data_IF_678867571247
#
_entry.id   IF_678867571247
#
_cell.length_a   1.000
_cell.length_b   1.000
_cell.length_c   1.000
_cell.angle_alpha   90.00
_cell.angle_beta   90.00
_cell.angle_gamma   90.00
#
_symmetry.space_group_name_H-M   'P 1'
#
loop_
_entity.id
_entity.type
_entity.pdbx_description
1 polymer ?
#
# COMPACT_ATOMS: atom_id res chain seq x y z
N UNK A 1 57.21 58.59 47.57
CA UNK A 1 56.20 59.40 46.61
C UNK A 1 55.11 58.76 47.16
N UNK A 2 54.10 59.64 48.24
CA UNK A 2 52.83 59.29 48.65
C UNK A 2 52.20 58.33 49.68
N UNK A 3 52.31 58.18 50.30
CA UNK A 3 51.35 58.82 51.98
C UNK A 3 49.94 58.26 51.52
N UNK A 4 49.21 57.24 52.48
CA UNK A 4 48.40 57.14 53.23
C UNK A 4 47.10 56.88 52.87
N UNK A 5 46.35 55.81 53.70
CA UNK A 5 45.27 55.56 54.60
C UNK A 5 44.53 54.18 54.27
N UNK A 6 44.17 53.76 55.34
CA UNK A 6 43.31 52.61 55.32
C UNK A 6 41.75 52.78 55.11
N UNK A 7 40.90 51.94 55.59
CA UNK A 7 40.06 50.97 54.36
C UNK A 7 38.77 51.43 55.03
N UNK A 8 37.85 50.43 54.72
CA UNK A 8 36.42 50.85 54.10
C UNK A 8 35.62 50.23 53.06
N UNK A 9 34.83 48.94 53.21
CA UNK A 9 33.45 48.50 54.16
C UNK A 9 32.69 48.85 52.70
N UNK A 10 31.35 48.51 52.30
CA UNK A 10 29.83 48.24 52.42
C UNK A 10 29.71 48.56 50.46
N UNK A 11 28.73 47.72 50.15
CA UNK A 11 27.36 47.68 49.25
C UNK A 11 27.33 48.39 47.92
N UNK A 12 26.53 46.70 47.30
CA UNK A 12 25.84 47.31 46.31
C UNK A 12 25.54 48.29 45.03
N UNK A 13 25.49 48.14 44.29
CA UNK A 13 25.15 48.80 42.77
C UNK A 13 24.48 47.93 42.08
N UNK A 14 23.18 48.13 42.02
CA UNK A 14 22.19 47.57 40.82
C UNK A 14 22.47 48.26 39.81
N UNK A 15 22.58 48.21 38.59
CA UNK A 15 22.80 48.77 38.02
C UNK A 15 22.49 47.30 35.68
N UNK A 16 21.51 48.39 35.19
CA UNK A 16 21.80 48.17 33.87
C UNK A 16 20.84 46.47 33.37
N UNK A 17 19.74 46.60 32.78
CA UNK A 17 18.99 46.29 31.46
C UNK A 17 19.39 45.32 30.83
N UNK A 18 18.24 44.47 30.62
CA UNK A 18 17.50 44.73 29.07
C UNK A 18 16.21 43.78 29.28
N UNK A 19 15.20 44.25 28.76
CA UNK A 19 14.29 43.39 28.26
C UNK A 19 14.59 42.32 27.42
N UNK A 20 14.36 41.02 27.93
CA UNK A 20 14.23 39.75 26.96
C UNK A 20 13.22 39.78 26.36
N UNK A 21 12.48 40.74 25.14
CA UNK A 21 11.25 40.74 24.19
C UNK A 21 11.43 39.05 24.00
N UNK A 22 10.98 38.02 24.56
CA UNK A 22 10.39 36.77 23.53
C UNK A 22 9.95 36.94 22.24
N UNK A 23 10.65 36.82 21.05
CA UNK A 23 9.67 36.70 20.22
C UNK A 23 9.47 35.62 19.51
N UNK A 24 8.10 34.38 19.77
CA UNK A 24 7.80 33.95 19.80
C UNK A 24 8.03 33.53 18.09
N UNK A 25 8.81 33.07 17.45
CA UNK A 25 8.70 32.64 16.24
C UNK A 25 7.60 31.45 15.83
N UNK A 26 6.46 31.70 15.67
CA UNK A 26 5.93 30.71 15.24
C UNK A 26 6.04 30.40 14.35
N UNK A 27 7.25 29.33 13.81
CA UNK A 27 7.31 29.06 12.50
C UNK A 27 6.20 28.52 11.93
N UNK A 28 5.06 28.66 11.37
CA UNK A 28 4.07 27.90 10.34
C UNK A 28 5.10 27.49 9.21
N UNK A 29 5.63 26.57 9.36
CA UNK A 29 5.94 24.92 8.43
C UNK A 29 4.44 25.01 7.84
N UNK A 30 3.87 26.12 6.69
CA UNK A 30 3.14 25.86 5.68
C UNK A 30 3.95 24.50 4.56
N UNK A 31 3.64 22.87 4.73
CA UNK A 31 4.25 22.10 3.72
C UNK A 31 3.18 22.25 3.10
N UNK A 32 3.41 23.19 1.66
CA UNK A 32 2.56 23.48 0.45
C UNK A 32 3.84 22.00 0.01
N UNK A 33 3.33 21.04 -0.39
CA UNK A 33 4.01 19.86 -1.40
C UNK A 33 3.86 20.53 -2.65
N UNK A 34 4.90 20.92 -3.12
CA UNK A 34 5.19 21.07 -4.40
C UNK A 34 5.24 20.10 -5.62
N UNK A 35 4.08 18.92 -5.44
CA UNK A 35 4.21 18.39 -6.90
C UNK A 35 2.70 18.84 -7.97
N UNK A 36 3.69 19.48 -8.77
CA UNK A 36 2.73 19.62 -10.15
C UNK A 36 2.31 18.30 -10.89
N UNK A 37 0.69 17.90 -10.17
CA UNK A 37 0.18 16.96 -10.36
C UNK A 37 -0.85 17.54 -11.96
N UNK A 38 0.06 17.38 -12.95
CA UNK A 38 -0.80 17.95 -14.17
C UNK A 38 -2.70 17.59 -14.12
N UNK A 39 -2.81 16.72 -13.49
CA UNK A 39 -4.31 16.55 -13.71
C UNK A 39 -4.67 16.37 -12.34
N UNK A 40 -6.69 16.20 -12.20
CA UNK A 40 -7.25 15.74 -10.72
C UNK A 40 -6.51 14.44 -9.57
N UNK A 41 -6.64 14.75 -9.11
CA UNK A 41 -6.30 13.48 -7.92
C UNK A 41 -7.54 13.27 -6.96
N UNK A 42 -7.96 12.01 -7.39
CA UNK A 42 -9.34 11.67 -6.39
C UNK A 42 -8.51 11.70 -4.89
N UNK A 43 -9.68 12.12 -4.03
CA UNK A 43 -9.34 12.73 -2.26
C UNK A 43 -10.67 12.24 -1.55
N UNK A 44 -11.21 11.83 -2.04
CA UNK A 44 -12.55 11.53 -1.16
C UNK A 44 -12.87 10.64 -0.37
N UNK A 45 -11.37 10.26 0.15
CA UNK A 45 -11.50 8.67 1.05
C UNK A 45 -11.75 7.16 0.35
N UNK A 46 -11.83 6.19 1.19
CA UNK A 46 -12.08 4.84 0.72
C UNK A 46 -13.65 5.44 0.21
N UNK A 47 -14.07 4.36 -0.89
CA UNK A 47 -15.11 4.43 -1.41
C UNK A 47 -16.50 4.22 -0.12
N UNK A 48 -17.47 4.63 -0.35
CA UNK A 48 -18.40 4.65 0.65
C UNK A 48 -19.14 2.76 0.36
N UNK A 49 -20.17 2.22 0.84
CA UNK A 49 -20.93 1.11 0.31
C UNK A 49 -21.74 0.79 -0.89
N UNK A 50 -22.45 2.24 -1.26
CA UNK A 50 -23.07 2.56 -2.27
C UNK A 50 -22.22 3.01 -3.29
N UNK A 51 -20.70 2.98 -3.30
CA UNK A 51 -19.74 3.53 -4.51
C UNK A 51 -18.70 2.46 -4.41
N UNK A 52 -19.06 1.61 -4.11
CA UNK A 52 -17.75 0.32 -4.17
C UNK A 52 -17.73 -0.43 -5.49
N UNK A 53 -18.65 -0.42 -6.14
CA UNK A 53 -18.92 -0.65 -7.37
C UNK A 53 -19.30 0.32 -8.98
N UNK A 54 -19.17 1.61 -8.64
CA UNK A 54 -19.40 2.91 -9.16
C UNK A 54 -17.39 3.37 -10.13
N UNK A 55 -17.89 3.39 -11.15
CA UNK A 55 -16.77 4.13 -11.78
C UNK A 55 -16.59 5.56 -11.09
N UNK A 56 -14.93 5.79 -10.82
CA UNK A 56 -14.33 6.77 -10.87
C UNK A 56 -15.28 8.14 -11.42
N UNK A 57 -15.49 9.38 -10.58
CA UNK A 57 -16.63 10.34 -11.35
C UNK A 57 -15.49 11.64 -11.46
N UNK A 58 -13.98 11.38 -11.41
CA UNK A 58 -13.22 12.10 -11.98
C UNK A 58 -12.44 12.28 -13.24
N UNK A 59 -12.12 12.87 -14.42
CA UNK A 59 -11.78 12.76 -15.21
C UNK A 59 -10.59 11.82 -15.64
N UNK A 60 -10.85 11.06 -16.33
CA UNK A 60 -9.56 9.89 -16.68
C UNK A 60 -7.92 11.20 -17.26
N UNK A 61 -6.85 10.40 -16.38
CA UNK A 61 -5.66 11.47 -16.87
C UNK A 61 -4.82 10.86 -18.04
N UNK A 62 -4.95 9.49 -18.34
CA UNK A 62 -4.92 8.73 -19.76
C UNK A 62 -3.22 9.10 -20.05
N UNK A 63 -2.03 9.07 -18.52
CA UNK A 63 -1.01 9.51 -18.95
C UNK A 63 0.34 8.27 -18.37
N UNK A 64 1.35 8.35 -19.67
CA UNK A 64 1.98 7.34 -19.35
C UNK A 64 3.47 7.66 -18.72
N UNK A 65 3.17 6.98 -17.88
CA UNK A 65 4.36 6.94 -16.66
C UNK A 65 5.58 5.58 -16.79
N UNK A 66 6.33 5.63 -17.68
CA UNK A 66 7.12 4.67 -17.84
C UNK A 66 8.34 4.59 -17.05
N UNK A 67 9.10 5.69 -16.71
CA UNK A 67 9.77 6.09 -15.31
C UNK A 67 9.09 5.66 -13.94
N UNK A 68 8.01 5.74 -13.36
CA UNK A 68 7.52 5.35 -12.20
C UNK A 68 8.42 4.51 -11.77
N UNK A 69 8.15 4.59 -10.29
CA UNK A 69 9.09 3.49 -9.44
C UNK A 69 8.09 2.22 -9.01
N UNK A 70 7.40 1.70 -10.26
CA UNK A 70 6.56 0.47 -10.45
C UNK A 70 7.05 -0.49 -9.71
N UNK A 71 5.94 -1.07 -8.44
CA UNK A 71 6.23 -1.95 -7.60
C UNK A 71 5.94 -3.27 -8.26
N UNK A 72 7.36 -4.07 -8.50
CA UNK A 72 7.57 -5.12 -9.12
C UNK A 72 7.39 -6.58 -8.52
N UNK A 73 7.24 -6.96 -7.33
CA UNK A 73 7.86 -7.75 -6.17
C UNK A 73 6.13 -7.82 -5.31
N UNK A 74 5.28 -8.83 -5.63
CA UNK A 74 3.81 -9.13 -4.79
C UNK A 74 4.18 -10.77 -4.04
N UNK A 75 2.96 -10.42 -3.23
CA UNK A 75 2.51 -11.82 -2.82
C UNK A 75 1.11 -12.15 -3.15
N UNK A 76 0.92 -13.35 -3.52
CA UNK A 76 -0.33 -13.61 -3.99
C UNK A 76 -0.76 -15.10 -3.77
N UNK A 77 -2.30 -15.13 -4.20
CA UNK A 77 -2.61 -16.86 -4.60
C UNK A 77 -1.76 -17.44 -5.65
N UNK A 78 -1.35 -18.85 -5.35
CA UNK A 78 -0.53 -19.51 -6.59
C UNK A 78 -1.30 -19.57 -7.56
N UNK A 79 -2.98 -19.37 -7.66
CA UNK A 79 -3.67 -19.21 -8.38
C UNK A 79 -4.25 -18.25 -9.08
N UNK A 80 -4.67 -18.09 -10.51
CA UNK A 80 -5.73 -16.87 -10.67
C UNK A 80 -7.05 -18.08 -10.88
N UNK A 81 -8.07 -17.15 -11.08
CA UNK A 81 -9.53 -17.58 -10.67
C UNK A 81 -9.88 -17.64 -12.32
N UNK A 82 -9.83 -18.46 -12.93
CA UNK A 82 -10.31 -18.96 -14.30
C UNK A 82 -11.85 -19.10 -14.75
N UNK A 83 -12.11 -18.66 -16.01
CA UNK A 83 -13.74 -18.87 -16.57
C UNK A 83 -14.14 -17.73 -15.88
N UNK A 84 -13.92 -16.80 -15.06
CA UNK A 84 -14.83 -16.03 -14.43
C UNK A 84 -15.78 -15.06 -14.87
N UNK A 85 -16.10 -14.98 -16.15
CA UNK A 85 -17.43 -14.87 -17.22
C UNK A 85 -17.69 -13.16 -17.80
N UNK A 86 -16.48 -12.49 -17.69
CA UNK A 86 -15.89 -11.28 -17.69
C UNK A 86 -15.91 -10.12 -16.57
N UNK A 87 -15.34 -9.37 -16.86
CA UNK A 87 -15.44 -7.98 -15.68
C UNK A 87 -16.54 -7.97 -14.96
N UNK A 88 -17.71 -7.75 -15.53
CA UNK A 88 -19.20 -7.07 -15.03
C UNK A 88 -19.67 -8.28 -13.91
N UNK A 89 -19.41 -9.46 -14.71
CA UNK A 89 -19.60 -10.34 -14.10
C UNK A 89 -19.18 -10.77 -12.30
N UNK A 90 -17.44 -11.08 -13.06
CA UNK A 90 -16.34 -11.16 -12.07
C UNK A 90 -16.42 -10.11 -10.84
N UNK A 91 -16.45 -8.98 -11.06
CA UNK A 91 -16.12 -7.89 -10.20
C UNK A 91 -16.78 -7.70 -9.07
N UNK A 92 -18.05 -8.29 -8.74
CA UNK A 92 -19.35 -8.28 -7.99
C UNK A 92 -19.20 -9.61 -7.06
N UNK A 93 -18.17 -10.73 -7.54
CA UNK A 93 -17.73 -11.56 -6.85
C UNK A 93 -16.78 -11.79 -5.80
N UNK A 94 -17.02 -11.69 -4.68
CA UNK A 94 -15.68 -11.87 -3.69
C UNK A 94 -15.26 -13.84 -4.16
N UNK A 95 -14.07 -14.15 -4.83
CA UNK A 95 -13.59 -15.35 -5.06
C UNK A 95 -12.88 -16.01 -3.98
N UNK A 96 -12.02 -14.98 -3.24
CA UNK A 96 -10.92 -14.85 -2.48
C UNK A 96 -12.48 -15.40 -0.49
N UNK A 97 -13.73 -15.07 -0.98
CA UNK A 97 -14.58 -15.47 0.29
C UNK A 97 -14.98 -16.87 -0.35
N UNK A 98 -15.36 -17.29 -1.23
CA UNK A 98 -15.96 -18.20 -1.79
C UNK A 98 -14.74 -19.71 -1.76
N UNK A 99 -13.58 -19.04 -1.93
CA UNK A 99 -12.62 -20.16 -2.59
C UNK A 99 -11.76 -20.45 -0.89
N UNK A 100 -11.70 -19.42 0.49
CA UNK A 100 -11.51 -19.67 1.70
C UNK A 100 -12.75 -20.44 2.50
N UNK A 101 -14.07 -20.34 2.27
CA UNK A 101 -15.00 -20.96 2.74
C UNK A 101 -15.47 -19.94 3.78
N UNK A 102 -15.23 -18.63 3.37
CA UNK A 102 -15.68 -17.10 4.46
C UNK A 102 -14.74 -17.04 5.11
N UNK A 103 -13.20 -17.58 5.53
CA UNK A 103 -12.44 -17.74 6.06
C UNK A 103 -11.19 -16.24 5.83
N UNK A 104 -11.23 -15.74 4.84
CA UNK A 104 -11.03 -14.85 4.27
C UNK A 104 -12.09 -14.14 3.53
N UNK A 105 -11.88 -12.90 3.24
CA UNK A 105 -12.95 -11.95 1.86
C UNK A 105 -11.77 -10.79 1.97
N UNK A 106 -12.00 -10.22 0.65
CA UNK A 106 -10.78 -8.94 -0.31
C UNK A 106 -10.77 -8.12 0.69
N UNK A 107 -11.51 -7.47 1.80
CA UNK A 107 -11.47 -6.77 2.70
C UNK A 107 -10.61 -7.13 3.75
N UNK A 108 -11.04 -8.51 4.44
CA UNK A 108 -9.85 -9.10 5.60
C UNK A 108 -8.69 -9.14 5.55
N UNK A 109 -8.53 -9.88 3.91
CA UNK A 109 -7.53 -10.07 3.75
C UNK A 109 -6.20 -8.90 3.31
N UNK A 110 -6.70 -7.83 3.12
CA UNK A 110 -6.15 -6.57 3.20
C UNK A 110 -5.98 -6.25 4.57
N UNK A 111 -5.94 -6.67 5.43
CA UNK A 111 -5.81 -6.32 7.05
C UNK A 111 -4.41 -7.36 7.38
N UNK A 112 -3.66 -6.30 8.25
CA UNK A 112 -2.21 -7.35 8.68
C UNK A 112 -3.10 -8.64 9.35
N UNK A 113 -4.34 -9.12 10.31
CA UNK A 113 -4.73 -10.09 10.28
C UNK A 113 -4.78 -11.12 9.23
N UNK A 114 -6.09 -10.59 8.42
CA UNK A 114 -6.12 -11.69 7.23
C UNK A 114 -4.95 -11.76 6.53
N UNK A 115 -3.75 -10.80 6.25
CA UNK A 115 -2.71 -11.81 5.52
C UNK A 115 -1.86 -12.40 6.61
N UNK A 116 -2.23 -12.63 7.47
CA UNK A 116 -1.02 -13.61 8.63
C UNK A 116 -2.28 -14.81 8.85
N UNK A 117 -3.78 -14.80 8.56
CA UNK A 117 -4.05 -16.19 8.23
C UNK A 117 -3.42 -17.16 6.77
N UNK A 118 -3.02 -15.92 6.10
CA UNK A 118 -2.70 -16.96 4.80
C UNK A 118 -1.12 -17.57 4.85
N UNK A 119 -0.70 -17.95 6.06
CA UNK A 119 0.28 -18.76 6.62
C UNK A 119 -0.17 -20.28 6.79
N UNK A 120 -1.62 -20.53 6.82
CA UNK A 120 -2.19 -21.69 7.01
C UNK A 120 -3.52 -21.44 6.30
N UNK A 121 -4.17 -20.71 6.05
CA UNK A 121 -5.64 -20.92 4.91
C UNK A 121 -4.54 -20.93 3.31
N UNK A 122 -5.27 -22.09 2.84
CA UNK A 122 -5.13 -21.77 1.24
C UNK A 122 -6.18 -21.86 0.31
N UNK A 123 -6.35 -21.44 -0.71
CA UNK A 123 -7.35 -20.56 -1.45
C UNK A 123 -7.70 -21.60 -2.36
N UNK A 124 -8.98 -22.52 -2.39
CA UNK A 124 -9.58 -23.52 -2.81
C UNK A 124 -10.65 -22.79 -3.79
N UNK A 125 -9.94 -22.94 -5.31
CA UNK A 125 -10.96 -22.32 -6.22
C UNK A 125 -11.23 -23.75 -6.60
N UNK A 126 -12.90 -23.67 -7.49
CA UNK A 126 -13.26 -25.23 -7.93
C UNK A 126 -12.87 -25.32 -8.90
N UNK A 127 -12.12 -26.27 -9.31
CA UNK A 127 -11.73 -27.13 -10.26
C UNK A 127 -11.77 -26.56 -11.84
N UNK A 128 -12.94 -26.14 -12.18
CA UNK A 128 -13.37 -25.61 -13.33
C UNK A 128 -12.76 -23.66 -13.55
N UNK A 129 -12.09 -23.58 -12.25
CA UNK A 129 -12.25 -21.84 -11.82
C UNK A 129 -10.42 -21.90 -11.38
N UNK A 130 -10.02 -23.12 -10.86
CA UNK A 130 -8.55 -22.77 -10.89
C UNK A 130 -7.73 -22.88 -11.92
N UNK A 131 -6.17 -22.42 -12.15
CA UNK A 131 -5.40 -22.86 -13.12
C UNK A 131 -4.58 -24.40 -12.89
N UNK A 132 -3.90 -24.80 -14.10
CA UNK A 132 -3.70 -26.14 -14.38
C UNK A 132 -2.47 -26.13 -13.33
N UNK A 133 -2.46 -26.82 -12.26
CA UNK A 133 -1.16 -27.37 -11.59
C UNK A 133 -0.78 -26.64 -9.95
N UNK A 134 -1.33 -25.69 -9.83
CA UNK A 134 -1.67 -24.85 -8.68
C UNK A 134 -2.37 -25.47 -7.41
N UNK A 135 -1.56 -25.17 -6.23
CA UNK A 135 -2.06 -25.89 -5.12
C UNK A 135 -3.00 -25.27 -3.90
N UNK A 136 -3.10 -24.09 -4.20
CA UNK A 136 -3.88 -23.20 -3.66
C UNK A 136 -3.07 -22.67 -2.21
N UNK A 137 -1.80 -22.78 -2.63
CA UNK A 137 -0.81 -21.86 -1.51
C UNK A 137 -0.50 -20.39 -1.95
N UNK A 138 0.07 -19.54 -1.22
CA UNK A 138 0.71 -18.35 -1.49
C UNK A 138 2.37 -18.48 -1.68
N UNK A 139 2.09 -17.56 -2.75
CA UNK A 139 3.49 -17.19 -3.87
C UNK A 139 4.07 -16.18 -3.55
N UNK A 140 5.49 -15.87 -3.70
CA UNK A 140 6.27 -14.34 -4.40
C UNK A 140 5.43 -14.81 -5.65
N UNK A 141 5.40 -13.20 -6.55
CA UNK A 141 5.12 -12.70 -7.57
C UNK A 141 6.00 -11.85 -7.92
N UNK A 142 6.55 -11.74 -9.04
CA UNK A 142 7.36 -10.78 -9.62
C UNK A 142 6.92 -11.01 -11.08
N UNK A 143 6.74 -9.52 -11.19
CA UNK A 143 5.89 -8.57 -12.68
C UNK A 143 7.60 -8.62 -13.81
N UNK A 144 8.50 -9.11 -13.48
CA UNK A 144 9.89 -8.89 -14.37
C UNK A 144 10.49 -7.49 -13.36
N UNK A 145 11.49 -7.01 -14.17
CA UNK A 145 12.50 -5.52 -14.28
C UNK A 145 11.39 -4.73 -14.59
N UNK A 146 10.48 -4.47 -15.60
CA UNK A 146 9.72 -3.19 -15.31
C UNK A 146 8.35 -4.00 -15.88
N UNK A 147 7.63 -2.81 -15.65
CA UNK A 147 6.39 -3.31 -15.62
C UNK A 147 5.21 -3.66 -17.05
N UNK A 148 6.31 -3.85 -17.88
CA UNK A 148 5.96 -4.17 -19.76
C UNK A 148 6.88 -5.11 -19.56
N UNK A 149 7.43 -5.55 -18.97
CA UNK A 149 8.52 -6.53 -19.26
C UNK A 149 7.88 -7.94 -20.18
N UNK A 150 7.00 -8.61 -19.63
CA UNK A 150 6.21 -9.40 -20.17
C UNK A 150 5.37 -8.95 -21.34
N UNK A 151 4.97 -7.97 -22.14
CA UNK A 151 5.07 -7.64 -23.29
C UNK A 151 3.44 -7.11 -22.63
N UNK A 152 2.98 -6.69 -21.69
CA UNK A 152 1.74 -6.17 -21.17
C UNK A 152 0.93 -7.77 -20.65
N UNK A 153 1.76 -9.13 -20.43
CA UNK A 153 1.00 -9.88 -19.87
C UNK A 153 1.70 -10.43 -18.52
N UNK A 154 1.40 -9.46 -17.78
CA UNK A 154 2.03 -9.88 -16.47
C UNK A 154 0.94 -10.61 -15.70
N UNK A 155 -0.08 -10.93 -15.53
CA UNK A 155 -1.16 -11.42 -15.00
C UNK A 155 -0.67 -13.21 -15.18
N UNK A 156 -0.89 -13.58 -16.44
CA UNK A 156 -0.89 -14.87 -16.56
C UNK A 156 0.85 -15.67 -16.83
N UNK A 157 1.49 -14.43 -16.81
CA UNK A 157 3.20 -14.81 -16.84
C UNK A 157 3.92 -15.01 -15.69
N UNK A 158 3.36 -14.42 -14.54
CA UNK A 158 3.91 -14.90 -13.37
C UNK A 158 3.59 -16.10 -12.51
N UNK A 159 2.37 -16.73 -13.67
CA UNK A 159 1.74 -18.41 -13.25
C UNK A 159 3.03 -19.07 -14.16
N UNK A 160 3.49 -18.67 -15.01
CA UNK A 160 4.13 -19.41 -16.28
C UNK A 160 3.58 -19.54 -17.51
N UNK A 161 2.55 -19.24 -17.57
CA UNK A 161 1.70 -18.85 -18.82
C UNK A 161 2.04 -18.08 -19.22
N UNK A 162 2.45 -18.18 -20.77
CA UNK A 162 2.20 -17.16 -22.24
C UNK A 162 1.60 -16.02 -22.29
N UNK A 163 0.10 -16.50 -21.91
CA UNK A 163 -1.28 -15.44 -22.68
C UNK A 163 -2.39 -16.61 -21.82
N UNK A 164 -2.98 -15.66 -21.13
CA UNK A 164 -4.30 -15.95 -20.87
C UNK A 164 -5.45 -15.29 -20.86
N UNK A 165 -6.74 -16.05 -20.89
CA UNK A 165 -8.03 -14.62 -20.88
C UNK A 165 -8.90 -15.53 -19.76
N UNK A 166 -9.58 -14.48 -19.69
CA UNK A 166 -11.17 -14.50 -18.99
C UNK A 166 -10.77 -14.85 -17.50
N UNK A 167 -9.78 -13.93 -16.49
CA UNK A 167 -9.43 -14.85 -15.47
C UNK A 167 -9.73 -13.36 -14.89
N UNK A 168 -9.30 -13.60 -13.08
CA UNK A 168 -8.73 -12.80 -12.11
C UNK A 168 -7.83 -13.01 -11.50
N UNK A 169 -6.89 -12.28 -10.69
CA UNK A 169 -5.67 -12.08 -10.01
C UNK A 169 -6.01 -11.73 -8.91
N UNK A 170 -4.86 -11.93 -7.79
CA UNK A 170 -4.82 -11.48 -6.88
C UNK A 170 -3.47 -11.02 -6.23
N UNK A 171 -2.79 -9.42 -5.97
CA UNK A 171 -0.95 -9.19 -5.48
C UNK A 171 -1.05 -8.80 -4.26
N UNK A 172 -0.58 -8.92 -3.31
CA UNK A 172 -1.17 -7.88 -2.22
C UNK A 172 0.95 -7.37 -1.87
N UNK A 173 1.07 -6.15 -1.23
CA UNK A 173 1.54 -5.79 -0.42
C UNK A 173 1.79 -5.27 0.97
N UNK A 174 2.62 -4.98 1.71
CA UNK A 174 2.83 -4.12 2.62
C UNK A 174 3.57 -2.95 2.56
N UNK A 175 2.97 -1.86 2.95
CA UNK A 175 3.44 -0.39 3.43
C UNK A 175 4.04 0.11 4.75
N UNK A 176 4.90 -0.45 4.71
CA UNK A 176 5.49 0.40 6.37
C UNK A 176 5.76 1.52 6.28
N UNK A 177 4.76 2.53 6.42
CA UNK A 177 4.45 3.78 6.65
C UNK A 177 5.42 4.41 7.78
N UNK A 178 6.42 5.94 8.03
CA UNK A 178 6.97 6.05 8.89
C UNK A 178 6.05 6.46 9.64
N UNK A 179 5.04 7.43 9.68
CA UNK A 179 3.85 8.27 10.37
C UNK A 179 2.30 7.49 9.69
N UNK A 180 1.31 8.33 10.41
CA UNK A 180 0.61 9.05 9.60
C UNK A 180 0.62 9.93 8.24
N UNK A 181 0.78 9.76 7.16
CA UNK A 181 0.45 10.25 5.85
C UNK A 181 -0.34 9.85 4.80
N UNK A 182 -0.53 10.72 4.42
CA UNK A 182 -1.22 10.84 2.49
C UNK A 182 -0.04 9.94 1.48
N UNK A 183 -0.65 9.15 0.76
CA UNK A 183 0.24 8.94 -0.67
C UNK A 183 -1.00 8.59 -1.69
N UNK A 184 0.05 9.00 -3.11
CA UNK A 184 -0.83 8.95 -3.73
C UNK A 184 -0.68 7.22 -4.45
N UNK A 185 -1.47 6.85 -5.03
CA UNK A 185 -1.39 5.61 -5.41
C UNK A 185 -2.24 5.30 -6.82
N UNK A 186 -1.19 4.99 -8.11
CA UNK A 186 -1.57 5.32 -9.36
C UNK A 186 -1.65 3.72 -9.66
N UNK A 187 -2.63 3.49 -10.25
CA UNK A 187 -3.04 1.84 -10.87
C UNK A 187 -2.92 1.71 -12.22
N UNK A 188 -2.51 0.75 -12.94
CA UNK A 188 -2.86 0.48 -14.49
C UNK A 188 -2.77 -0.67 -14.46
N UNK A 189 -4.12 -1.17 -15.11
CA UNK A 189 -4.95 -2.79 -15.41
C UNK A 189 -5.52 -2.79 -16.50
N UNK A 190 -5.56 -3.87 -17.05
CA UNK A 190 -6.31 -4.54 -18.16
C UNK A 190 -7.57 -6.01 -17.42
N UNK A 191 -8.31 -5.92 -17.05
CA UNK A 191 -9.42 -4.90 -17.72
C UNK A 191 -9.94 -3.72 -17.06
N UNK A 192 -9.46 -4.76 -15.44
CA UNK A 192 -10.30 -3.71 -14.01
C UNK A 192 -9.59 -3.92 -13.14
N UNK A 193 -9.94 -3.18 -12.12
CA UNK A 193 -8.88 -2.97 -10.81
C UNK A 193 -10.03 -2.77 -9.80
N UNK A 194 -9.59 -3.26 -8.40
CA UNK A 194 -10.24 -3.66 -7.12
C UNK A 194 -9.18 -3.38 -6.37
N UNK A 195 -8.90 -1.83 -5.45
CA UNK A 195 -7.63 -1.90 -4.39
C UNK A 195 -8.24 -1.74 -2.98
N UNK A 196 -7.99 -2.37 -2.18
CA UNK A 196 -8.30 -2.45 -0.43
C UNK A 196 -7.28 -2.09 -0.13
N UNK A 197 -7.15 -1.31 1.12
CA UNK A 197 -5.76 -1.17 1.54
C UNK A 197 -6.72 -1.16 3.39
N UNK A 198 -6.23 -1.83 4.08
CA UNK A 198 -7.01 -2.32 5.58
C UNK A 198 -8.20 -1.92 5.79
N UNK A 199 -8.99 -3.17 4.91
CA UNK A 199 -9.88 -3.46 5.30
C UNK A 199 -11.25 -2.49 4.44
N UNK A 200 -10.42 -1.55 3.83
CA UNK A 200 -11.28 -0.15 3.15
C UNK A 200 -11.32 -0.20 1.87
N UNK A 201 -12.01 -0.60 0.44
CA UNK A 201 -12.09 -0.05 -0.82
C UNK A 201 -11.91 1.01 -1.27
N UNK A 202 -10.32 1.08 -1.83
CA UNK A 202 -10.20 2.64 -2.21
C UNK A 202 -10.16 3.19 -3.74
N UNK A 203 -10.39 1.81 -4.35
CA UNK A 203 -10.38 1.95 -5.95
C UNK A 203 -11.13 0.98 -6.41
N UNK A 204 -11.79 1.41 -7.70
CA UNK A 204 -13.19 0.77 -8.53
C UNK A 204 -12.81 1.09 -9.72
N UNK A 205 -12.00 0.64 -10.45
CA UNK A 205 -12.30 0.93 -12.11
C UNK A 205 -12.47 -0.29 -13.08
N UNK A 206 -13.85 -0.69 -14.12
CA UNK A 206 -14.06 -1.50 -15.11
C UNK A 206 -13.09 -1.06 -16.28
N UNK A 207 -12.65 -0.55 -16.84
CA UNK A 207 -11.63 0.02 -17.99
C UNK A 207 -10.25 -0.22 -17.59
N UNK A 208 -9.88 -0.66 -19.21
CA UNK A 208 -8.67 -0.98 -19.34
C UNK A 208 -7.66 0.75 -19.43
N UNK A 209 -6.86 0.73 -18.68
CA UNK A 209 -5.93 1.42 -18.56
C UNK A 209 -5.04 2.00 -20.28
N UNK A 210 -5.00 1.35 -21.53
CA UNK A 210 -4.66 1.14 -22.45
C UNK A 210 -3.03 0.87 -22.92
N UNK A 211 -2.19 1.17 -21.77
CA UNK A 211 -0.89 0.29 -21.49
C UNK A 211 -0.57 0.08 -20.10
N UNK A 212 0.30 -0.68 -20.26
CA UNK A 212 1.43 -1.30 -18.75
C UNK A 212 1.96 -0.19 -18.09
N UNK A 213 1.92 0.77 -18.52
CA UNK A 213 2.82 2.32 -18.05
C UNK A 213 1.71 3.21 -18.19
N UNK A 214 0.33 3.54 -18.19
CA UNK A 214 -0.71 4.17 -18.50
C UNK A 214 -1.46 4.63 -17.37
N UNK A 215 -1.76 5.61 -16.48
CA UNK A 215 -2.51 5.45 -15.64
C UNK A 215 -3.65 6.76 -15.97
N UNK A 216 -4.96 6.42 -15.57
CA UNK A 216 -5.46 6.68 -15.55
C UNK A 216 -6.71 7.44 -14.45
N UNK A 217 -5.55 7.85 -13.00
CA UNK A 217 -6.63 7.61 -12.10
C UNK A 217 -5.01 7.85 -10.78
N UNK A 218 -4.85 9.10 -10.19
CA UNK A 218 -4.01 9.52 -9.13
C UNK A 218 -4.98 9.01 -7.66
N UNK A 219 -4.86 8.25 -7.12
CA UNK A 219 -5.63 8.26 -5.86
C UNK A 219 -5.00 8.41 -4.57
N UNK A 220 -5.40 9.46 -4.06
CA UNK A 220 -5.18 10.03 -2.62
C UNK A 220 -5.55 8.77 -1.41
N UNK A 221 -4.36 8.08 -0.96
CA UNK A 221 -4.93 7.30 0.33
C UNK A 221 -4.36 7.48 1.56
N UNK A 222 -5.00 6.96 2.57
CA UNK A 222 -4.16 7.31 3.44
C UNK A 222 -3.88 6.37 4.59
N UNK A 223 -2.20 6.30 4.84
CA UNK A 223 -1.77 5.24 5.35
C UNK A 223 -1.57 5.56 7.04
N UNK A 224 -2.02 4.42 7.85
CA UNK A 224 -1.27 4.26 9.20
C UNK A 224 -0.15 4.06 9.54
N UNK A 225 0.80 4.99 10.46
CA UNK A 225 1.82 5.11 11.04
C UNK A 225 2.15 3.17 11.19
N UNK A 226 3.03 2.81 11.06
CA UNK A 226 3.34 1.33 10.50
C UNK A 226 2.50 0.01 9.46
N UNK A 227 2.45 -0.72 9.37
CA UNK A 227 1.67 -1.59 8.28
C UNK A 227 0.57 -1.59 7.75
N UNK A 228 0.19 -1.32 6.60
CA UNK A 228 -0.10 -1.21 6.03
C UNK A 228 -0.95 -2.14 4.61
N UNK A 229 -1.69 -3.02 4.90
CA UNK A 229 -1.93 -4.15 3.62
C UNK A 229 -2.60 -3.41 2.61
N UNK A 230 -2.45 -3.52 1.37
CA UNK A 230 -2.97 -3.58 0.09
C UNK A 230 -3.34 -5.10 -0.24
N UNK A 231 -4.26 -5.05 -0.89
CA UNK A 231 -4.87 -6.03 -1.55
C UNK A 231 -5.20 -5.29 -3.46
N UNK A 232 -4.88 -5.83 -4.37
CA UNK A 232 -5.19 -5.76 -5.30
C UNK A 232 -5.48 -7.00 -6.37
N UNK A 233 -6.69 -6.31 -6.59
CA UNK A 233 -7.56 -7.22 -7.47
C UNK A 233 -7.07 -6.92 -8.65
N UNK A 234 -7.13 -7.61 -10.09
CA UNK A 234 -7.18 -7.35 -11.19
C UNK A 234 -7.77 -8.76 -11.95
N UNK A 235 -8.83 -8.13 -13.05
CA UNK A 235 -9.17 -9.36 -13.77
C UNK A 235 -9.52 -8.88 -15.23
N UNK A 236 -9.44 -9.81 -16.16
CA UNK A 236 -9.78 -9.72 -17.64
C UNK A 236 -10.47 -10.16 -18.12
N UNK A 237 -10.78 -9.81 -19.16
CA UNK A 237 -12.07 -10.43 -20.26
C UNK A 237 -11.62 -10.94 -21.62
N UNK A 238 -10.28 -10.42 -22.35
CA UNK A 238 -9.39 -10.99 -23.10
C UNK A 238 -8.73 -9.92 -23.72
N UNK A 239 -7.55 -10.17 -24.52
CA UNK A 239 -6.62 -9.74 -24.79
C UNK A 239 -5.06 -9.36 -24.47
N UNK A 240 -4.81 -7.90 -23.87
CA UNK A 240 -2.81 -8.47 -22.51
C UNK A 240 -3.68 -8.37 -21.34
N UNK A 241 -2.74 -9.12 -20.39
CA UNK A 241 -3.19 -8.66 -19.45
C UNK A 241 -2.34 -8.59 -18.43
N UNK A 242 -2.53 -7.16 -17.58
CA UNK A 242 -1.36 -6.21 -16.89
C UNK A 242 -2.36 -6.01 -15.39
N UNK A 243 -1.29 -6.04 -14.22
CA UNK A 243 -1.91 -5.18 -13.21
C UNK A 243 -0.31 -4.64 -12.46
N UNK A 244 -0.15 -3.36 -12.70
CA UNK A 244 0.61 -2.43 -12.48
C UNK A 244 -0.03 -1.36 -11.39
N UNK A 245 1.28 -0.81 -10.24
CA UNK A 245 0.69 0.14 -9.30
C UNK A 245 2.19 0.75 -8.97
N UNK A 246 2.18 1.92 -9.24
CA UNK A 246 3.50 2.54 -8.07
C UNK A 246 2.72 3.71 -7.00
N UNK A 247 3.54 4.41 -6.43
CA UNK A 247 2.93 5.33 -5.49
C UNK A 247 3.80 6.56 -6.57
N UNK A 248 3.70 8.22 -5.53
CA UNK A 248 4.39 8.85 -5.98
C UNK A 248 5.78 8.71 -5.59
N UNK A 249 6.74 9.83 -5.99
CA UNK A 249 8.20 9.76 -5.45
C UNK A 249 8.54 9.86 -4.51
N UNK A 250 7.55 10.73 -3.73
CA UNK A 250 7.59 11.63 -2.39
C UNK A 250 7.14 10.27 -1.33
N UNK A 251 5.79 9.88 -1.84
CA UNK A 251 5.69 8.40 -0.88
C UNK A 251 7.15 7.11 -1.00
N UNK A 252 6.98 6.78 -2.19
CA UNK A 252 8.25 5.67 -2.24
C UNK A 252 9.74 6.01 -1.69
N UNK A 253 10.21 7.22 -1.16
CA UNK A 253 11.06 7.90 -0.75
C UNK A 253 10.68 7.45 0.73
N UNK A 254 9.30 7.46 1.20
CA UNK A 254 9.46 7.30 2.54
C UNK A 254 8.90 5.91 3.38
N UNK A 255 8.02 5.29 2.69
CA UNK A 255 7.79 4.24 3.10
C UNK A 255 8.80 3.31 2.73
N UNK A 256 8.60 1.67 3.34
CA UNK A 256 9.32 0.59 3.09
C UNK A 256 7.93 -0.57 2.30
N UNK A 257 8.09 -1.05 1.41
CA UNK A 257 7.29 -1.63 0.67
C UNK A 257 7.66 -3.54 0.82
N UNK A 258 6.84 -4.34 1.28
CA UNK A 258 7.23 -5.87 0.90
C UNK A 258 5.91 -6.18 0.13
N UNK A 259 6.73 -7.37 -0.40
CA UNK A 259 7.85 -8.06 -0.55
C UNK A 259 8.87 -7.24 -1.01
N UNK A 260 10.24 -7.24 -0.64
CA UNK A 260 11.79 -6.50 -1.43
C UNK A 260 12.27 -7.24 -1.70
N UNK A 261 12.80 -8.41 -1.17
CA UNK A 261 14.05 -9.29 -1.69
C UNK A 261 13.18 -11.03 -1.54
N UNK A 262 12.22 -11.12 -0.72
CA UNK A 262 11.55 -12.70 -0.70
C UNK A 262 11.18 -12.68 -1.85
N UNK A 263 11.97 -14.58 -2.11
CA UNK A 263 11.56 -15.23 -2.83
C UNK A 263 10.47 -16.31 -2.51
N UNK A 264 10.38 -16.38 -1.61
CA UNK A 264 9.46 -17.23 -0.74
C UNK A 264 8.36 -16.67 0.31
N UNK A 265 7.39 -17.62 0.32
CA UNK A 265 6.28 -17.32 1.36
C UNK A 265 6.78 -17.26 2.99
N UNK A 266 7.77 -17.84 3.16
CA UNK A 266 8.42 -17.92 4.11
C UNK A 266 9.54 -16.96 4.31
N UNK A 267 10.41 -16.28 3.55
CA UNK A 267 11.24 -15.51 3.42
C UNK A 267 9.85 -13.95 3.50
N UNK A 268 8.95 -14.17 2.73
CA UNK A 268 8.32 -12.72 2.81
C UNK A 268 7.37 -12.81 4.48
N UNK A 269 7.49 -13.53 5.23
CA UNK A 269 6.84 -13.48 6.68
C UNK A 269 8.03 -13.08 7.54
N UNK A 270 9.15 -13.35 6.90
CA UNK A 270 10.75 -13.22 7.84
C UNK A 270 10.82 -11.42 7.54
N UNK A 271 10.76 -10.97 6.02
CA UNK A 271 10.84 -9.36 5.35
C UNK A 271 9.34 -8.51 6.69
N UNK A 272 8.06 -9.28 6.82
CA UNK A 272 7.12 -8.81 7.56
C UNK A 272 7.48 -8.33 9.04
N UNK A 273 8.21 -9.70 9.67
CA UNK A 273 9.05 -9.68 11.16
C UNK A 273 9.74 -8.58 11.35
N UNK A 274 10.80 -8.63 10.56
CA UNK A 274 12.20 -7.53 10.28
C UNK A 274 11.85 -5.99 10.29
N UNK A 275 10.25 -5.76 10.19
CA UNK A 275 9.72 -4.37 9.03
C UNK A 275 10.24 -3.47 10.99
N UNK A 276 10.63 -2.10 10.86
CA UNK A 276 10.56 -1.38 11.87
C UNK A 276 9.37 -1.44 12.49
N UNK A 277 9.11 -1.66 14.05
CA UNK A 277 8.23 -1.33 14.76
C UNK A 277 8.11 0.16 15.29
N UNK A 278 6.98 0.57 14.76
CA UNK A 278 7.62 2.26 15.50
C UNK A 278 6.74 2.11 17.23
N UNK A 279 8.04 2.47 17.58
CA UNK A 279 8.11 3.19 18.91
C UNK A 279 7.12 4.21 19.20
N UNK A 280 6.13 4.27 19.68
CA UNK A 280 5.80 6.06 20.14
C UNK A 280 6.06 6.80 20.66
N UNK A 281 5.97 8.10 20.50
CA UNK A 281 6.66 8.98 20.93
C UNK A 281 6.00 9.37 22.42
N UNK A 282 5.68 8.01 23.19
CA UNK A 282 5.50 7.70 24.48
C UNK A 282 6.37 6.55 25.30
N UNK A 283 7.11 6.36 24.60
CA UNK A 283 8.54 5.27 25.30
C UNK A 283 7.47 4.20 25.24
N UNK A 284 6.41 3.77 25.22
CA UNK A 284 5.74 2.35 24.81
C UNK A 284 5.67 1.54 23.35
N UNK A 285 6.53 0.34 23.56
CA UNK A 285 6.95 -0.34 22.56
C UNK A 285 5.77 -0.41 22.17
N UNK A 286 4.70 -0.36 20.99
CA UNK A 286 3.89 -1.36 20.51
C UNK A 286 4.03 -2.51 19.73
N UNK A 287 4.66 -2.96 20.85
CA UNK A 287 5.00 -4.58 20.57
C UNK A 287 3.44 -5.45 19.79
N UNK A 288 4.05 -5.79 18.47
CA UNK A 288 3.40 -7.08 17.64
C UNK A 288 2.80 -8.07 18.42
N UNK A 289 3.42 -8.14 19.37
CA UNK A 289 3.17 -9.41 20.60
C UNK A 289 2.30 -9.09 21.82
N UNK A 290 2.19 -8.11 22.18
CA UNK A 290 1.33 -7.91 23.62
C UNK A 290 -0.10 -8.06 23.05
N UNK A 291 -0.56 -7.62 22.32
CA UNK A 291 -1.82 -7.72 22.28
C UNK A 291 -2.43 -9.54 21.78
N UNK A 292 -1.47 -10.36 21.15
CA UNK A 292 -1.67 -11.72 21.38
C UNK A 292 -1.28 -12.51 22.28
N UNK A 293 -0.78 -12.10 23.58
CA UNK A 293 -0.51 -12.75 24.63
C UNK A 293 -1.95 -12.32 25.77
N UNK A 294 -3.29 -11.88 25.16
CA UNK A 294 -4.40 -11.35 25.85
C UNK A 294 -5.60 -12.47 25.82
N UNK A 295 -5.24 -13.06 23.96
CA UNK A 295 -6.46 -13.78 23.77
C UNK A 295 -5.76 -15.58 23.55
N UNK A 296 -4.72 -15.97 23.90
CA UNK A 296 -4.73 -17.31 24.34
C UNK A 296 -4.66 -17.70 25.67
N UNK A 297 -4.45 -16.80 26.45
CA UNK A 297 -4.64 -17.32 27.93
C UNK A 297 -5.96 -17.31 28.67
N UNK A 298 -6.71 -18.61 28.54
CA UNK A 298 -7.60 -19.74 29.08
C UNK A 298 -7.66 -21.00 28.14
#
# INVERSE_FOLDING_TARGET
MRQDRLPNLIQCNLGNSQWLVFVNILSFCLFIPMISFAGPVITSGPLSKEKEMQQPEQSRLNQKRPDALWILNWYGPDSGYMNNGGAKKSSTIDHIKNATNGILDQPSLSTIEGLLKTKEVKVNFPPKHAMIGMEGDWMIVNLGTRPDAAGGRNMSSRYGFADLNNFDTWQIIVINAPTNMKAIMSPAQDDYAQIWINGQKWHNDSEWTGSPTEVDFDVEVDLKAGNNVLVYRCGESGGHEYANLHFDRDTMQKVRIIPDQAKTKAAFFDELINLPILVSHRGRLVSFWADFKLETGQ
#
